data_IF_326579651109
#
_entry.id   IF_326579651109
#
_cell.length_a   1.000
_cell.length_b   1.000
_cell.length_c   1.000
_cell.angle_alpha   90.00
_cell.angle_beta   90.00
_cell.angle_gamma   90.00
#
_symmetry.space_group_name_H-M   'P 1'
#
loop_
_entity.id
_entity.type
_entity.pdbx_description
1 polymer ?
#
# COMPACT_ATOMS: atom_id res chain seq x y z
N UNK A 1 -6.79 -10.78 -22.50
CA UNK A 1 -7.88 -11.62 -21.59
C UNK A 1 -7.41 -12.02 -20.33
N UNK A 2 -6.17 -12.28 -20.04
CA UNK A 2 -5.74 -12.62 -18.93
C UNK A 2 -5.74 -11.10 -17.78
N UNK A 3 -5.22 -10.32 -18.78
CA UNK A 3 -5.30 -8.96 -18.21
C UNK A 3 -6.39 -8.19 -17.44
N UNK A 4 -7.37 -8.57 -18.22
CA UNK A 4 -8.75 -7.70 -17.58
C UNK A 4 -9.50 -8.75 -16.48
N UNK A 5 -8.75 -10.02 -16.62
CA UNK A 5 -9.10 -10.81 -15.51
C UNK A 5 -8.58 -10.35 -14.11
N UNK A 6 -7.54 -10.01 -14.30
CA UNK A 6 -6.52 -9.28 -12.92
C UNK A 6 -6.86 -8.04 -12.48
N UNK A 7 -7.32 -7.15 -14.02
CA UNK A 7 -8.14 -5.97 -13.36
C UNK A 7 -9.06 -6.06 -12.60
N UNK A 8 -10.26 -6.71 -12.78
CA UNK A 8 -11.60 -7.68 -12.16
C UNK A 8 -11.01 -7.43 -10.74
N UNK A 9 -9.88 -8.73 -10.63
CA UNK A 9 -10.00 -9.35 -9.63
C UNK A 9 -9.89 -8.20 -8.58
N UNK A 10 -8.78 -7.76 -8.71
CA UNK A 10 -8.03 -6.55 -7.98
C UNK A 10 -9.24 -5.46 -7.79
N UNK A 11 -9.73 -4.54 -8.72
CA UNK A 11 -10.99 -4.30 -8.36
C UNK A 11 -12.23 -4.52 -7.75
N UNK A 12 -12.55 -6.06 -7.56
CA UNK A 12 -13.18 -6.65 -6.48
C UNK A 12 -12.67 -6.83 -4.75
N UNK A 13 -11.39 -6.74 -5.13
CA UNK A 13 -11.01 -7.28 -3.93
C UNK A 13 -10.17 -5.78 -2.59
N UNK A 14 -10.13 -4.92 -3.54
CA UNK A 14 -8.91 -3.83 -2.96
C UNK A 14 -10.16 -2.68 -3.16
N UNK A 15 -10.97 -2.67 -4.26
CA UNK A 15 -11.40 -1.62 -4.77
C UNK A 15 -11.05 -0.60 -5.56
N UNK A 16 -11.81 -0.11 -6.68
CA UNK A 16 -11.32 0.69 -7.48
C UNK A 16 -9.81 1.56 -7.81
N UNK A 17 -9.63 2.54 -6.23
CA UNK A 17 -9.43 3.38 -6.10
C UNK A 17 -8.27 3.00 -4.80
N UNK A 18 -6.75 3.16 -4.76
CA UNK A 18 -6.23 3.01 -3.75
C UNK A 18 -5.19 4.24 -3.49
N UNK A 19 -4.91 4.58 -2.44
CA UNK A 19 -3.91 5.89 -2.07
C UNK A 19 -2.60 5.82 -2.20
N UNK A 20 -1.41 6.33 -1.91
CA UNK A 20 -0.38 6.72 -2.18
C UNK A 20 0.37 8.25 -1.75
N UNK A 21 1.10 8.03 -0.81
CA UNK A 21 1.42 9.17 0.18
C UNK A 21 3.00 10.05 -0.56
N UNK A 22 2.10 11.07 -1.29
CA UNK A 22 3.40 11.66 -2.12
C UNK A 22 4.05 13.01 -1.18
N UNK A 23 5.38 12.28 -0.85
CA UNK A 23 6.41 13.51 0.03
C UNK A 23 6.34 14.77 -0.54
N UNK A 24 6.09 15.22 -1.78
CA UNK A 24 6.48 16.75 -2.16
C UNK A 24 5.10 17.47 -1.66
N UNK A 25 4.39 17.00 -1.53
CA UNK A 25 3.09 17.89 -0.88
C UNK A 25 2.78 17.46 0.57
N UNK A 26 3.66 16.56 0.71
CA UNK A 26 2.96 16.22 1.90
C UNK A 26 1.06 15.76 2.10
N UNK A 27 0.63 15.19 1.00
CA UNK A 27 -0.79 14.69 0.48
C UNK A 27 -0.89 13.25 0.45
N UNK A 28 -1.94 12.55 0.40
CA UNK A 28 -2.54 11.50 0.02
C UNK A 28 -3.10 11.68 -1.61
N UNK A 29 -2.39 10.73 -2.61
CA UNK A 29 -3.01 11.02 -4.04
C UNK A 29 -4.06 9.72 -3.92
N UNK A 30 -5.06 9.87 -4.40
CA UNK A 30 -6.01 8.48 -5.19
C UNK A 30 -4.94 7.88 -6.49
N UNK A 31 -5.30 6.38 -6.51
CA UNK A 31 -4.44 6.20 -7.47
C UNK A 31 -5.31 4.90 -8.43
N UNK A 32 -4.83 4.62 -9.24
CA UNK A 32 -5.67 3.45 -9.92
C UNK A 32 -5.40 2.10 -9.12
N UNK A 33 -6.26 1.19 -8.84
CA UNK A 33 -5.91 -0.12 -8.44
C UNK A 33 -4.96 -1.20 -9.80
N UNK A 34 -5.45 -0.55 -11.32
CA UNK A 34 -4.27 -1.11 -11.61
C UNK A 34 -3.10 -1.07 -12.27
N UNK A 35 -2.79 -0.30 -11.24
CA UNK A 35 -1.09 0.12 -11.06
C UNK A 35 -0.81 -1.55 -10.81
N UNK A 36 -1.52 -2.05 -10.30
CA UNK A 36 -1.04 -3.13 -9.73
C UNK A 36 -1.09 -4.77 -10.68
N UNK A 37 -1.29 -4.39 -11.82
CA UNK A 37 -1.16 -5.44 -12.86
C UNK A 37 0.19 -6.04 -13.28
N UNK A 38 -0.03 -6.79 -13.36
CA UNK A 38 1.64 -7.45 -13.85
C UNK A 38 2.91 -7.35 -12.32
N UNK A 39 2.44 -6.56 -11.32
CA UNK A 39 2.84 -6.72 -10.20
C UNK A 39 2.91 -8.09 -9.44
N UNK A 40 3.99 -8.45 -8.80
CA UNK A 40 3.73 -9.02 -7.38
C UNK A 40 2.99 -8.54 -6.23
N UNK A 41 2.17 -8.78 -5.80
CA UNK A 41 1.30 -7.84 -4.82
C UNK A 41 1.34 -8.43 -2.98
N UNK A 42 1.73 -7.89 -2.49
CA UNK A 42 1.91 -8.35 -0.95
C UNK A 42 0.62 -7.23 -0.16
N UNK A 43 -0.20 -8.59 0.39
CA UNK A 43 -1.17 -7.42 1.56
C UNK A 43 -0.09 -7.28 3.02
N UNK A 44 -0.40 -6.17 3.21
CA UNK A 44 -0.02 -5.94 4.62
C UNK A 44 -0.67 -5.07 5.84
N UNK A 45 -1.36 -6.00 6.48
CA UNK A 45 -2.16 -5.42 7.39
C UNK A 45 -1.09 -5.21 8.85
N UNK A 46 -1.33 -3.98 9.46
CA UNK A 46 -1.24 -3.17 10.57
C UNK A 46 -1.54 -2.19 11.34
N UNK A 47 -1.36 -2.09 12.51
CA UNK A 47 -1.28 -0.67 12.91
C UNK A 47 -0.44 -0.11 13.80
N UNK A 48 -0.15 1.28 13.90
CA UNK A 48 0.41 1.89 14.31
C UNK A 48 1.04 2.01 16.30
N UNK A 49 -0.53 1.76 16.53
CA UNK A 49 -0.32 1.25 17.87
C UNK A 49 0.54 -0.08 18.36
N UNK A 50 0.63 -0.66 17.28
CA UNK A 50 1.31 -2.09 17.84
C UNK A 50 2.61 -1.66 17.67
N UNK A 51 3.46 -2.57 19.27
CA UNK A 51 5.28 -2.08 19.04
C UNK A 51 5.61 -3.06 18.24
N UNK A 52 4.76 -4.08 17.37
CA UNK A 52 5.64 -4.88 17.19
C UNK A 52 5.57 -4.68 14.81
N UNK A 53 4.67 -4.34 14.94
CA UNK A 53 4.48 -3.47 13.86
C UNK A 53 5.44 -2.00 13.42
N UNK A 54 5.76 -1.25 14.32
CA UNK A 54 6.54 -0.07 14.74
C UNK A 54 8.04 -0.90 14.59
N UNK A 55 8.53 -1.69 14.59
CA UNK A 55 9.75 -1.96 14.63
C UNK A 55 9.94 -3.54 13.35
N UNK A 56 8.83 -3.35 12.38
CA UNK A 56 8.65 -4.28 11.43
C UNK A 56 8.62 -3.63 10.49
N UNK A 57 7.59 -2.58 10.30
CA UNK A 57 7.41 -1.69 8.66
C UNK A 57 8.70 -1.07 8.76
N UNK A 58 9.73 -0.37 8.75
CA UNK A 58 10.72 -0.27 8.71
C UNK A 58 11.67 -0.99 7.98
N UNK A 59 11.62 -2.13 8.44
CA UNK A 59 12.58 -3.45 7.33
C UNK A 59 12.01 -3.86 6.78
N UNK A 60 10.36 -3.53 6.27
CA UNK A 60 9.75 -4.23 5.48
C UNK A 60 9.65 -3.22 4.27
N UNK A 61 9.88 -1.46 4.56
CA UNK A 61 10.23 -0.73 3.78
C UNK A 61 11.68 -0.70 2.93
N UNK A 62 12.93 -1.47 3.86
CA UNK A 62 14.14 -1.37 3.51
C UNK A 62 14.23 -2.58 2.11
N UNK A 63 13.38 -3.60 2.59
CA UNK A 63 13.48 -4.66 1.99
C UNK A 63 12.39 -4.44 0.42
N UNK A 64 11.33 -3.79 0.65
CA UNK A 64 10.71 -3.45 -0.63
C UNK A 64 11.59 -2.35 -1.73
N UNK A 65 12.08 -1.55 -0.80
CA UNK A 65 12.76 -0.57 -2.05
C UNK A 65 14.27 -1.57 -2.48
N UNK A 66 14.97 -2.33 -2.09
CA UNK A 66 15.95 -2.66 -2.12
C UNK A 66 15.39 -4.01 -3.28
N UNK A 67 14.60 -4.39 -3.18
CA UNK A 67 13.75 -5.31 -4.12
C UNK A 67 13.37 -4.83 -5.62
N UNK A 68 12.81 -3.41 -5.84
CA UNK A 68 11.87 -3.24 -6.67
C UNK A 68 13.38 -2.25 -7.08
N UNK A 69 14.33 -1.97 -6.53
CA UNK A 69 15.73 -1.69 -7.30
C UNK A 69 16.20 -2.61 -7.93
N UNK A 70 16.67 -4.25 -7.32
CA UNK A 70 16.62 -5.17 -8.09
C UNK A 70 16.01 -5.80 -9.74
N UNK A 71 14.87 -5.37 -9.14
CA UNK A 71 13.73 -6.11 -9.89
C UNK A 71 12.76 -5.31 -11.03
N UNK A 72 13.16 -4.07 -10.91
CA UNK A 72 12.43 -3.03 -11.98
C UNK A 72 10.97 -3.27 -11.41
N UNK A 73 10.61 -2.17 -10.20
CA UNK A 73 9.31 -2.00 -9.79
C UNK A 73 8.64 -2.80 -10.04
N UNK A 74 8.88 -4.27 -9.50
CA UNK A 74 7.88 -5.42 -9.74
C UNK A 74 7.02 -5.65 -8.41
N UNK A 75 7.88 -5.74 -7.81
CA UNK A 75 6.73 -5.37 -5.74
C UNK A 75 5.76 -4.01 -5.57
N UNK A 76 4.82 -4.42 -5.30
CA UNK A 76 4.12 -3.81 -4.88
C UNK A 76 3.57 -3.79 -3.69
N UNK A 77 3.06 -3.14 -1.93
CA UNK A 77 2.37 -3.54 -0.89
C UNK A 77 1.23 -3.07 -1.10
N UNK A 78 -0.07 -3.20 -0.48
CA UNK A 78 -0.99 -2.70 -0.20
C UNK A 78 -1.41 -2.97 1.56
N UNK A 79 -1.08 -2.02 1.60
CA UNK A 79 -1.54 -1.61 3.20
C UNK A 79 -2.82 -1.54 3.47
N UNK A 80 -3.50 -2.52 4.63
CA UNK A 80 -4.50 -2.46 4.83
C UNK A 80 -4.72 -1.93 6.59
N UNK A 81 -4.80 -0.65 6.77
CA UNK A 81 -4.84 -0.47 8.42
C UNK A 81 -6.23 -1.10 9.36
N UNK A 82 -5.17 -0.98 9.98
CA UNK A 82 -5.83 -1.61 11.49
C UNK A 82 -5.75 -0.41 12.87
N UNK A 83 -5.80 0.94 11.96
CA UNK A 83 -5.70 1.99 13.04
C UNK A 83 -6.90 2.18 13.04
N UNK A 84 -7.17 2.78 14.96
CA UNK A 84 -8.28 3.33 15.48
C UNK A 84 -9.03 4.45 14.60
N UNK A 85 -8.25 5.28 13.74
CA UNK A 85 -9.11 6.41 13.02
C UNK A 85 -8.16 6.72 12.00
N UNK A 86 -8.72 7.93 10.82
CA UNK A 86 -8.17 8.77 9.83
C UNK A 86 -6.92 8.92 10.46
N UNK A 87 -6.82 10.06 11.33
CA UNK A 87 -5.34 10.50 11.64
C UNK A 87 -4.38 9.84 11.73
N UNK A 88 -4.94 8.85 12.79
CA UNK A 88 -3.17 7.36 13.07
C UNK A 88 -3.21 7.09 12.22
N UNK A 89 -3.63 6.53 11.07
CA UNK A 89 -3.83 6.07 9.86
C UNK A 89 -2.72 6.93 8.75
N UNK A 90 -3.04 8.19 8.95
CA UNK A 90 -2.43 9.17 7.69
C UNK A 90 -0.70 9.93 8.09
N UNK A 91 -0.83 9.81 9.89
CA UNK A 91 0.65 9.89 10.80
C UNK A 91 1.27 8.25 10.06
N UNK A 92 0.70 6.91 10.11
CA UNK A 92 1.39 6.20 10.05
C UNK A 92 1.87 5.95 8.69
N UNK A 93 0.94 5.98 7.97
CA UNK A 93 1.17 5.50 6.27
C UNK A 93 2.24 6.54 5.50
N UNK A 94 2.44 7.95 5.72
CA UNK A 94 3.07 8.70 5.50
C UNK A 94 4.88 8.46 5.33
N UNK A 95 4.86 7.25 6.18
CA UNK A 95 6.49 6.32 6.51
C UNK A 95 6.53 5.36 5.55
N UNK A 96 5.81 5.05 4.77
CA UNK A 96 5.59 3.59 4.03
C UNK A 96 5.82 3.85 2.47
N UNK A 97 6.74 3.62 1.78
CA UNK A 97 6.94 3.67 0.30
C UNK A 97 5.87 2.68 -0.97
N UNK A 98 4.72 2.40 -0.46
CA UNK A 98 3.73 1.62 -1.06
C UNK A 98 2.54 2.52 -0.78
N UNK A 99 1.03 1.53 -1.47
CA UNK A 99 0.19 2.04 -1.77
C UNK A 99 -0.54 1.61 -0.46
N UNK A 100 -2.14 1.93 -0.38
CA UNK A 100 -2.62 1.64 1.14
C UNK A 100 -4.55 1.69 0.34
N UNK A 101 -5.08 0.53 0.70
CA UNK A 101 -6.83 1.32 0.49
C UNK A 101 -6.81 2.18 1.69
N UNK A 102 -7.91 3.06 0.54
CA UNK A 102 -8.46 4.23 1.49
C UNK A 102 -9.12 4.43 3.18
N UNK A 103 -8.85 4.73 3.96
CA UNK A 103 -8.91 4.05 5.73
C UNK A 103 -10.98 4.41 5.35
N UNK A 104 -11.49 5.90 4.43
CA UNK A 104 -12.94 5.83 4.35
C UNK A 104 -13.48 4.86 3.45
N UNK A 105 -12.72 3.85 2.98
CA UNK A 105 -12.99 2.78 2.45
C UNK A 105 -13.28 1.40 3.08
N UNK A 106 -12.56 1.38 4.10
CA UNK A 106 -12.52 0.28 5.28
C UNK A 106 -13.92 0.08 6.12
#
# INVERSE_FOLDING_TARGET
MESVVEEMTYNESLGEQLVEYNESNNELNQVSTNELIEKYVGIYFAANSSSICRNFTPKLAAYYKGYNSALGNKLEIVFISCDEDQTIFDEHFKKMPWKAIPFSGM
#
